data_IF_695642529984
#
_entry.id   IF_695642529984
#
_cell.length_a   1.000
_cell.length_b   1.000
_cell.length_c   1.000
_cell.angle_alpha   90.00
_cell.angle_beta   90.00
_cell.angle_gamma   90.00
#
_symmetry.space_group_name_H-M   'P 1'
#
loop_
_entity.id
_entity.type
_entity.pdbx_description
1 polymer ?
#
# COMPACT_ATOMS: atom_id res chain seq x y z
N UNK A 1 33.42 34.65 -33.42
CA UNK A 1 32.20 34.12 -32.47
C UNK A 1 31.23 33.10 -32.92
N UNK A 2 31.07 33.18 -34.66
CA UNK A 2 30.60 32.16 -35.20
C UNK A 2 31.09 30.87 -35.74
N UNK A 3 32.10 30.63 -35.54
CA UNK A 3 32.75 29.36 -35.73
C UNK A 3 33.35 28.62 -34.34
N UNK A 4 33.35 29.09 -33.46
CA UNK A 4 33.50 28.71 -31.71
C UNK A 4 31.86 28.05 -31.70
N UNK A 5 30.80 28.47 -31.95
CA UNK A 5 29.45 28.53 -31.67
C UNK A 5 29.50 27.21 -32.76
N UNK A 6 29.59 27.12 -34.47
CA UNK A 6 29.01 25.83 -35.04
C UNK A 6 29.96 24.87 -34.45
N UNK A 7 31.27 24.98 -33.99
CA UNK A 7 31.97 23.46 -33.06
C UNK A 7 31.12 23.14 -31.76
N UNK A 8 30.66 24.16 -30.82
CA UNK A 8 29.26 23.35 -30.06
C UNK A 8 28.09 23.05 -30.56
N UNK A 9 28.03 23.43 -31.57
CA UNK A 9 27.05 22.50 -32.26
C UNK A 9 27.11 21.19 -33.25
N UNK A 10 28.16 21.58 -33.50
CA UNK A 10 28.60 19.89 -33.80
C UNK A 10 29.05 19.14 -32.64
N UNK A 11 29.89 19.16 -31.42
CA UNK A 11 29.64 18.17 -30.59
C UNK A 11 28.39 17.92 -30.10
N UNK A 12 27.72 18.82 -29.99
CA UNK A 12 26.32 18.46 -29.20
C UNK A 12 25.51 17.54 -30.01
N UNK A 13 25.75 17.07 -31.55
CA UNK A 13 24.80 16.90 -32.46
C UNK A 13 25.22 15.50 -32.41
N UNK A 14 26.89 15.41 -32.10
CA UNK A 14 27.40 13.73 -31.99
C UNK A 14 26.96 13.16 -30.45
N UNK A 15 26.94 14.26 -29.69
CA UNK A 15 26.71 13.86 -28.38
C UNK A 15 25.11 13.10 -28.40
N UNK A 16 24.23 13.65 -28.76
CA UNK A 16 22.85 13.06 -29.20
C UNK A 16 22.87 12.13 -30.01
N UNK A 17 23.59 11.88 -30.86
CA UNK A 17 23.72 10.78 -32.18
C UNK A 17 24.12 9.38 -31.03
N UNK A 18 25.07 9.90 -30.46
CA UNK A 18 25.86 8.77 -29.50
C UNK A 18 24.59 8.34 -28.32
N UNK A 19 23.71 9.25 -27.45
CA UNK A 19 22.90 8.98 -26.88
C UNK A 19 21.40 8.02 -27.64
N UNK A 20 21.32 8.20 -28.63
CA UNK A 20 20.33 7.91 -29.82
C UNK A 20 20.46 6.55 -30.06
N UNK A 21 21.94 6.04 -29.93
CA UNK A 21 22.59 4.81 -30.68
C UNK A 21 22.81 3.88 -29.14
N UNK A 22 22.96 4.38 -28.75
CA UNK A 22 23.25 3.58 -27.19
C UNK A 22 21.23 3.15 -26.55
N UNK A 23 20.50 4.19 -26.72
CA UNK A 23 18.86 3.60 -26.40
C UNK A 23 18.84 3.03 -27.72
N UNK A 24 19.13 2.99 -28.84
CA UNK A 24 18.21 2.04 -29.51
C UNK A 24 18.86 0.43 -29.77
N UNK A 25 20.63 0.85 -28.94
CA UNK A 25 21.38 -0.60 -28.71
C UNK A 25 20.31 -1.62 -27.77
N UNK A 26 20.56 -0.61 -26.63
CA UNK A 26 19.64 -1.26 -25.57
C UNK A 26 18.16 -2.07 -25.62
N UNK A 27 17.58 -1.05 -26.50
CA UNK A 27 15.75 -1.17 -26.57
C UNK A 27 15.93 -2.19 -28.17
N UNK A 28 16.61 -1.69 -29.46
CA UNK A 28 16.76 -2.54 -30.21
C UNK A 28 17.49 -4.15 -30.10
N UNK A 29 18.30 -4.02 -29.16
CA UNK A 29 18.46 -5.68 -29.12
C UNK A 29 17.41 -6.61 -28.57
N UNK A 30 16.10 -5.72 -28.22
CA UNK A 30 15.29 -6.44 -27.36
C UNK A 30 14.12 -6.71 -29.05
N UNK A 31 14.47 -6.10 -30.02
CA UNK A 31 12.67 -6.01 -30.77
C UNK A 31 13.13 -7.16 -31.91
N UNK A 32 14.07 -7.42 -32.73
CA UNK A 32 14.71 -8.48 -34.18
C UNK A 32 14.26 -9.19 -33.60
N UNK A 33 14.44 -9.92 -32.54
CA UNK A 33 14.28 -11.50 -33.17
C UNK A 33 12.99 -11.80 -30.96
N UNK A 34 11.67 -11.99 -32.07
CA UNK A 34 10.38 -11.82 -31.11
C UNK A 34 10.71 -13.10 -30.64
N UNK A 35 11.88 -13.91 -30.54
CA UNK A 35 11.70 -15.31 -29.78
C UNK A 35 12.14 -14.92 -28.12
N UNK A 36 12.89 -14.46 -27.95
CA UNK A 36 13.61 -14.34 -26.63
C UNK A 36 12.30 -13.71 -25.30
N UNK A 37 11.24 -13.48 -25.92
CA UNK A 37 10.74 -12.73 -24.92
C UNK A 37 9.62 -13.32 -24.83
N UNK A 38 9.08 -14.77 -25.41
CA UNK A 38 8.07 -15.98 -25.16
C UNK A 38 8.04 -16.44 -23.87
N UNK A 39 9.48 -16.30 -23.71
CA UNK A 39 9.86 -17.38 -21.89
C UNK A 39 9.72 -16.59 -20.96
N UNK A 40 9.81 -15.35 -21.15
CA UNK A 40 9.90 -14.22 -20.22
C UNK A 40 8.57 -14.48 -19.57
N UNK A 41 7.25 -14.35 -20.44
CA UNK A 41 5.64 -14.09 -19.85
C UNK A 41 5.67 -15.00 -18.46
N UNK A 42 6.39 -16.16 -18.36
CA UNK A 42 5.94 -16.79 -17.05
C UNK A 42 6.75 -16.06 -15.79
N UNK A 43 7.45 -15.74 -16.29
CA UNK A 43 8.55 -14.51 -14.75
C UNK A 43 7.81 -13.43 -14.81
N UNK A 44 6.43 -12.99 -14.91
CA UNK A 44 5.53 -11.56 -14.79
C UNK A 44 4.44 -11.97 -14.48
N UNK A 45 4.08 -13.23 -15.13
CA UNK A 45 2.70 -13.62 -14.81
C UNK A 45 2.35 -14.62 -13.54
N UNK A 46 1.19 -13.85 -12.53
CA UNK A 46 1.00 -14.51 -11.26
C UNK A 46 1.04 -15.72 -11.48
N UNK A 47 1.36 -16.25 -9.57
CA UNK A 47 1.58 -17.50 -9.85
C UNK A 47 0.40 -18.36 -8.83
N UNK A 48 -0.16 -19.24 -9.87
CA UNK A 48 -1.50 -19.81 -9.81
C UNK A 48 -1.29 -21.53 -10.05
N UNK A 49 -0.19 -22.28 -8.87
CA UNK A 49 0.48 -23.30 -8.78
C UNK A 49 0.07 -24.08 -9.96
N UNK A 50 0.92 -23.51 -11.51
CA UNK A 50 1.20 -23.98 -12.10
C UNK A 50 -0.16 -24.39 -12.95
N UNK A 51 -1.26 -24.30 -12.83
CA UNK A 51 -2.88 -24.14 -13.83
C UNK A 51 -3.03 -22.31 -14.74
N UNK A 52 -3.20 -22.86 -15.80
CA UNK A 52 -4.11 -21.80 -16.72
C UNK A 52 -4.98 -20.98 -15.85
N UNK A 53 -4.76 -19.76 -15.72
CA UNK A 53 -5.66 -18.20 -15.43
C UNK A 53 -6.84 -17.96 -15.90
N UNK A 54 -7.93 -18.82 -15.44
CA UNK A 54 -9.56 -18.66 -15.71
C UNK A 54 -10.11 -18.01 -14.57
N UNK A 55 -10.14 -16.89 -14.90
CA UNK A 55 -11.20 -15.79 -14.23
C UNK A 55 -10.99 -14.49 -13.23
N UNK A 56 -11.54 -13.01 -13.71
CA UNK A 56 -10.73 -12.00 -12.76
C UNK A 56 -10.50 -12.76 -11.24
N UNK A 57 -9.66 -12.17 -10.78
CA UNK A 57 -9.11 -12.31 -9.17
C UNK A 57 -10.28 -11.58 -8.46
N UNK A 58 -11.23 -11.87 -8.54
CA UNK A 58 -11.90 -10.79 -7.42
C UNK A 58 -11.45 -11.69 -5.76
N UNK A 59 -10.86 -10.60 -5.13
CA UNK A 59 -10.28 -10.65 -3.96
C UNK A 59 -11.74 -10.75 -3.35
N UNK A 60 -12.29 -12.04 -2.50
CA UNK A 60 -13.29 -12.20 -1.76
C UNK A 60 -12.14 -11.55 -0.37
N UNK A 61 -12.59 -10.71 -0.13
CA UNK A 61 -12.17 -10.20 1.33
C UNK A 61 -13.05 -10.34 2.31
N UNK A 62 -13.27 -10.38 3.02
CA UNK A 62 -14.75 -11.32 3.47
C UNK A 62 -14.63 -10.43 4.35
N UNK A 63 -16.41 -9.59 4.94
CA UNK A 63 -16.65 -8.92 5.34
C UNK A 63 -16.14 -8.42 7.14
N UNK A 64 -15.46 -9.86 7.46
CA UNK A 64 -15.23 -9.85 8.90
C UNK A 64 -13.90 -8.53 8.96
N UNK A 65 -12.83 -8.63 7.99
CA UNK A 65 -12.32 -7.83 8.10
C UNK A 65 -12.27 -6.51 7.78
N UNK A 66 -13.01 -5.90 7.09
CA UNK A 66 -13.54 -5.01 6.59
C UNK A 66 -14.42 -4.13 8.31
N UNK A 67 -15.05 -4.78 8.82
CA UNK A 67 -15.64 -4.71 10.50
C UNK A 67 -14.69 -4.38 11.39
N UNK A 68 -13.43 -5.39 11.39
CA UNK A 68 -12.42 -5.10 12.26
C UNK A 68 -11.59 -4.17 12.25
N UNK A 69 -11.44 -3.53 10.80
CA UNK A 69 -10.57 -2.31 10.35
C UNK A 69 -11.78 -1.20 11.28
N UNK A 70 -13.08 -0.97 10.53
CA UNK A 70 -14.07 0.14 11.64
C UNK A 70 -14.15 0.13 13.15
N UNK A 71 -14.08 -1.25 13.32
CA UNK A 71 -14.38 -0.99 15.19
C UNK A 71 -12.79 -0.67 15.33
N UNK A 72 -11.49 -1.27 14.78
CA UNK A 72 -10.09 -1.06 15.54
C UNK A 72 -10.03 1.04 15.34
N UNK A 73 -10.38 1.23 14.41
CA UNK A 73 -10.22 3.22 14.39
C UNK A 73 -11.02 3.99 15.45
N UNK A 74 -12.51 2.92 15.55
CA UNK A 74 -13.12 3.60 16.98
C UNK A 74 -12.82 3.80 17.94
N UNK A 75 -11.87 2.25 18.24
CA UNK A 75 -11.49 1.94 19.89
C UNK A 75 -10.02 2.44 19.72
N UNK A 76 -9.38 2.74 18.75
CA UNK A 76 -7.79 3.77 18.97
C UNK A 76 -8.24 5.37 19.41
N UNK A 77 -9.99 5.69 18.71
CA UNK A 77 -10.31 7.20 19.10
C UNK A 77 -10.91 6.81 20.80
N UNK A 78 -11.36 6.24 21.23
CA UNK A 78 -11.63 6.08 22.35
C UNK A 78 -10.77 5.58 23.61
N UNK A 79 -9.03 5.19 22.71
CA UNK A 79 -8.27 5.14 24.05
C UNK A 79 -7.21 6.94 23.97
N UNK A 80 -7.24 7.17 22.63
CA UNK A 80 -6.80 8.82 22.81
C UNK A 80 -7.69 9.62 23.83
N UNK A 81 -8.74 9.44 23.70
CA UNK A 81 -9.56 10.37 24.88
C UNK A 81 -9.16 10.27 26.31
N UNK A 82 -9.03 8.31 26.52
CA UNK A 82 -8.72 7.85 27.64
C UNK A 82 -7.10 8.63 28.38
N UNK A 83 -6.52 8.80 27.27
CA UNK A 83 -4.92 8.94 27.22
C UNK A 83 -5.15 10.83 28.30
N UNK A 84 -6.14 11.35 27.71
CA UNK A 84 -6.12 12.62 28.55
C UNK A 84 -6.69 12.57 29.85
N UNK A 85 -7.25 11.61 30.60
CA UNK A 85 -6.63 11.35 31.77
C UNK A 85 -5.52 11.71 32.43
N UNK A 86 -4.34 11.14 31.76
CA UNK A 86 -2.73 11.41 32.34
C UNK A 86 -2.61 12.86 32.47
N UNK A 87 -3.14 13.48 31.65
CA UNK A 87 -2.48 15.14 31.58
C UNK A 87 -3.59 16.13 32.22
N UNK A 88 -4.51 15.33 32.75
CA UNK A 88 -5.80 16.21 33.60
C UNK A 88 -5.16 15.50 34.87
N UNK A 89 -5.14 17.22 36.11
CA UNK A 89 -5.03 16.50 37.37
C UNK A 89 -6.33 16.07 37.91
N UNK A 90 -5.91 15.48 39.08
CA UNK A 90 -7.02 14.68 40.09
C UNK A 90 -7.91 15.81 41.09
N UNK A 91 -9.28 15.89 39.93
CA UNK A 91 -10.57 16.34 40.41
C UNK A 91 -11.16 15.82 40.58
N UNK A 92 -12.00 15.69 41.64
CA UNK A 92 -13.07 14.92 41.70
C UNK A 92 -14.50 14.40 40.80
N UNK A 93 -14.82 15.34 40.11
CA UNK A 93 -15.89 15.22 39.23
C UNK A 93 -15.41 14.63 38.10
N UNK A 94 -14.33 15.31 37.87
CA UNK A 94 -13.21 14.37 36.24
C UNK A 94 -13.16 12.75 36.81
N UNK A 95 -12.81 12.40 37.49
CA UNK A 95 -12.76 11.46 38.28
C UNK A 95 -13.95 9.91 37.91
N UNK A 96 -15.21 11.08 38.57
CA UNK A 96 -16.43 9.68 38.22
C UNK A 96 -16.98 10.05 36.56
N UNK A 97 -16.46 11.39 35.69
CA UNK A 97 -16.81 10.94 34.27
C UNK A 97 -16.28 10.20 33.88
N UNK A 98 -14.36 10.20 34.03
CA UNK A 98 -13.48 9.28 33.76
C UNK A 98 -13.81 7.97 33.67
N UNK A 99 -14.49 7.62 35.32
CA UNK A 99 -14.72 6.11 35.73
C UNK A 99 -15.84 5.54 34.22
N UNK A 100 -16.72 6.62 34.64
CA UNK A 100 -18.12 5.92 33.24
C UNK A 100 -17.73 5.93 32.07
N UNK A 101 -16.93 7.04 31.72
CA UNK A 101 -16.11 6.74 30.44
C UNK A 101 -15.33 5.31 30.34
N UNK A 102 -14.20 4.71 30.94
CA UNK A 102 -14.10 3.68 30.96
C UNK A 102 -14.85 2.54 30.83
N UNK A 103 -16.07 2.55 31.82
CA UNK A 103 -16.91 1.62 31.80
C UNK A 103 -17.53 1.26 30.24
N UNK A 104 -17.67 2.21 29.69
CA UNK A 104 -18.41 2.31 28.38
C UNK A 104 -17.31 1.67 27.21
N UNK A 105 -16.29 2.11 27.51
CA UNK A 105 -15.25 1.36 26.40
C UNK A 105 -15.21 -0.43 26.56
N UNK A 106 -15.31 -0.56 28.21
CA UNK A 106 -15.36 -1.79 28.41
C UNK A 106 -16.74 -2.63 27.80
N UNK A 107 -17.74 -2.20 27.85
CA UNK A 107 -19.02 -2.49 27.84
C UNK A 107 -18.73 -2.58 26.28
N UNK A 108 -18.68 -2.08 25.21
CA UNK A 108 -18.08 -2.40 24.28
C UNK A 108 -17.58 -3.37 23.39
N UNK A 109 -16.51 -3.07 24.16
CA UNK A 109 -15.26 -4.66 24.09
C UNK A 109 -15.64 -5.87 24.20
N UNK A 110 -16.63 -5.78 25.72
CA UNK A 110 -17.87 -7.03 25.88
C UNK A 110 -18.90 -7.35 24.73
N UNK A 111 -19.43 -6.61 23.87
CA UNK A 111 -20.56 -6.73 23.20
C UNK A 111 -19.78 -7.33 21.57
N UNK A 112 -18.62 -6.96 21.49
CA UNK A 112 -17.91 -7.16 20.39
C UNK A 112 -17.20 -8.68 20.30
N UNK A 113 -16.73 -8.83 21.61
CA UNK A 113 -16.24 -10.27 21.42
C UNK A 113 -17.46 -11.59 21.82
N UNK A 114 -18.53 -11.06 22.00
CA UNK A 114 -20.04 -11.56 21.73
C UNK A 114 -20.38 -11.76 20.60
N UNK A 115 -20.22 -10.61 19.75
CA UNK A 115 -20.74 -11.01 18.44
C UNK A 115 -19.73 -11.82 17.68
N UNK A 116 -18.94 -12.06 17.94
CA UNK A 116 -17.88 -12.77 17.42
C UNK A 116 -16.93 -12.75 16.00
N UNK A 117 -17.09 -10.86 15.99
CA UNK A 117 -16.00 -10.18 14.80
C UNK A 117 -14.50 -10.66 15.37
N UNK A 118 -14.45 -10.84 16.28
CA UNK A 118 -12.68 -11.34 16.49
C UNK A 118 -12.49 -12.58 16.35
N UNK A 119 -13.75 -13.54 16.10
CA UNK A 119 -13.50 -15.00 16.06
C UNK A 119 -12.84 -15.47 14.23
N UNK A 120 -11.91 -15.67 13.88
CA UNK A 120 -11.17 -16.10 12.54
C UNK A 120 -11.66 -17.44 12.88
N UNK A 121 -13.41 -17.78 12.08
CA UNK A 121 -13.23 -19.08 11.80
C UNK A 121 -12.20 -19.94 10.95
N UNK A 122 -12.13 -21.02 11.21
CA UNK A 122 -10.66 -21.82 10.46
C UNK A 122 -11.98 -22.48 9.77
#
# INVERSE_FOLDING_TARGET
MSSSILVLCSISLIFIFLIVFSHLFILGSKSFQGSRYLSTNNWYSSFECGFLNYGLNENFFSFSYLNLLILFVVFDLEISLLLNIVYDGVWLYTFWCNFFFFFFVFLGYMIELNLGYVKWIN
#
